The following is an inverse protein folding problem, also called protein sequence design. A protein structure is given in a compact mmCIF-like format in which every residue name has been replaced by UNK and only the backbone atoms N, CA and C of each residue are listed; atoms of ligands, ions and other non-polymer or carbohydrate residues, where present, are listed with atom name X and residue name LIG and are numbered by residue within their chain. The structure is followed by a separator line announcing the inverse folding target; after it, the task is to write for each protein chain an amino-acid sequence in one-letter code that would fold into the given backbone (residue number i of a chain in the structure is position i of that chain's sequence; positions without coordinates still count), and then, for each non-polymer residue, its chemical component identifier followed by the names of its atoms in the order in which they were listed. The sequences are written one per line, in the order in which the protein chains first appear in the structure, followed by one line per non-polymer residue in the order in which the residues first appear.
data_IF_620528283184
#
_entry.id   IF_620528283184
#
_cell.length_a   1.000
_cell.length_b   1.000
_cell.length_c   1.000
_cell.angle_alpha   90.00
_cell.angle_beta   90.00
_cell.angle_gamma   90.00
#
_symmetry.space_group_name_H-M   'P 1'
#
loop_
_entity.id
_entity.type
_entity.pdbx_description
1 polymer ?
#
# COMPACT_ATOMS: atom_id res chain seq x y z
N UNK A 1 -7.13 15.27 -13.77
CA UNK A 1 -7.77 14.19 -14.97
C UNK A 1 -7.67 14.59 -15.96
N UNK A 2 -7.06 13.50 -16.82
CA UNK A 2 -6.38 13.60 -18.41
C UNK A 2 -8.50 13.30 -18.91
N UNK A 3 -8.79 13.14 -18.85
CA UNK A 3 -10.32 13.73 -18.92
C UNK A 3 -11.17 14.63 -19.52
N UNK A 4 -10.32 15.71 -19.11
CA UNK A 4 -10.90 17.15 -18.90
C UNK A 4 -9.93 18.23 -19.56
N UNK A 5 -10.34 19.34 -20.18
CA UNK A 5 -9.61 20.82 -20.38
C UNK A 5 -8.25 20.99 -19.49
N UNK A 6 -7.33 21.99 -19.61
CA UNK A 6 -5.81 21.54 -19.74
C UNK A 6 -5.64 21.78 -18.16
N UNK A 7 -4.21 20.61 -17.81
CA UNK A 7 -3.81 20.60 -16.45
C UNK A 7 -2.95 21.59 -16.54
N UNK A 8 -2.39 22.56 -17.30
CA UNK A 8 -0.79 22.98 -17.03
C UNK A 8 -1.32 24.67 -16.86
N UNK A 9 -2.41 25.50 -16.59
CA UNK A 9 -2.37 26.88 -16.42
C UNK A 9 -2.40 26.69 -14.69
N UNK A 10 -2.97 25.65 -13.97
CA UNK A 10 -3.12 25.62 -12.54
C UNK A 10 -2.03 25.59 -12.18
N UNK A 11 -0.87 24.98 -12.53
CA UNK A 11 0.63 24.45 -12.08
C UNK A 11 1.33 25.52 -12.03
N UNK A 12 1.37 26.74 -12.62
CA UNK A 12 2.48 28.22 -12.22
C UNK A 12 2.44 28.70 -10.62
N UNK A 13 1.42 28.55 -9.66
CA UNK A 13 1.47 29.17 -8.53
C UNK A 13 1.94 28.90 -7.22
N UNK A 14 2.83 27.29 -7.22
CA UNK A 14 3.00 26.90 -6.32
C UNK A 14 4.70 27.10 -6.18
N UNK A 15 5.32 27.57 -5.50
CA UNK A 15 6.54 27.46 -4.58
C UNK A 15 7.18 26.27 -4.46
N UNK A 16 6.64 25.79 -4.06
CA UNK A 16 7.45 24.28 -3.39
C UNK A 16 7.09 22.88 -4.29
N UNK A 17 7.01 22.84 -5.36
CA UNK A 17 7.02 21.89 -6.98
C UNK A 17 5.57 21.09 -6.42
N UNK A 18 5.67 20.15 -7.30
CA UNK A 18 4.15 19.39 -7.18
C UNK A 18 4.45 17.68 -7.38
N UNK A 19 3.37 17.18 -6.32
CA UNK A 19 2.97 15.94 -6.87
C UNK A 19 1.88 15.76 -7.63
N UNK A 20 1.64 15.36 -8.89
CA UNK A 20 0.65 14.88 -9.56
C UNK A 20 0.33 13.59 -10.13
N UNK A 21 -0.81 13.28 -9.98
CA UNK A 21 -1.22 12.08 -10.07
C UNK A 21 -2.25 11.84 -11.07
N UNK A 22 -2.04 11.21 -12.27
CA UNK A 22 -2.53 11.29 -13.12
C UNK A 22 -3.79 10.13 -13.42
N UNK A 23 -5.11 10.61 -14.09
CA UNK A 23 -6.32 9.96 -13.42
C UNK A 23 -7.04 10.15 -14.94
N UNK A 24 -7.37 8.98 -15.80
CA UNK A 24 -8.53 9.00 -16.55
C UNK A 24 -9.85 8.68 -15.64
N UNK A 25 -10.81 9.34 -15.49
CA UNK A 25 -12.16 9.05 -15.33
C UNK A 25 -11.51 9.13 -13.66
N UNK A 26 -11.86 7.24 -13.26
CA UNK A 26 -11.62 6.56 -11.94
C UNK A 26 -10.38 5.84 -11.91
N UNK A 27 -9.73 5.69 -12.90
CA UNK A 27 -8.47 4.82 -13.46
C UNK A 27 -7.10 5.65 -12.94
N UNK A 28 -6.28 5.08 -12.43
CA UNK A 28 -5.20 6.11 -12.30
C UNK A 28 -3.90 5.71 -12.88
N UNK A 29 -3.02 6.21 -13.68
CA UNK A 29 -2.27 6.00 -14.36
C UNK A 29 -1.12 6.42 -14.21
N UNK A 30 -0.13 7.10 -13.61
CA UNK A 30 0.94 7.31 -13.22
C UNK A 30 0.86 8.57 -12.07
N UNK A 31 2.36 8.79 -11.71
CA UNK A 31 3.14 10.16 -10.91
C UNK A 31 3.61 10.60 -11.65
N UNK A 32 3.65 11.89 -11.60
CA UNK A 32 4.68 12.76 -11.79
C UNK A 32 5.24 13.69 -10.20
N UNK A 33 6.72 14.06 -10.24
CA UNK A 33 7.20 14.90 -9.12
C UNK A 33 7.94 15.79 -9.97
N UNK A 34 7.42 17.16 -9.81
CA UNK A 34 7.97 18.43 -9.99
C UNK A 34 9.08 18.55 -9.32
N UNK A 35 9.91 19.28 -9.32
CA UNK A 35 10.87 19.63 -7.98
C UNK A 35 10.49 21.29 -8.43
N UNK A 36 10.56 21.97 -7.15
CA UNK A 36 10.64 23.22 -6.95
C UNK A 36 11.21 24.25 -8.00
N UNK A 37 12.41 23.59 -8.40
CA UNK A 37 13.76 24.43 -9.18
C UNK A 37 13.35 24.85 -11.21
N UNK A 38 12.31 23.16 -11.04
CA UNK A 38 12.44 22.55 -12.60
C UNK A 38 10.80 23.78 -13.26
N UNK A 39 11.61 24.56 -14.07
CA UNK A 39 10.44 25.54 -14.52
C UNK A 39 10.18 24.22 -15.90
N UNK A 40 8.76 24.29 -16.15
CA UNK A 40 8.18 23.37 -17.30
C UNK A 40 7.31 24.59 -18.17
N UNK A 41 7.75 24.42 -19.43
CA UNK A 41 6.79 24.75 -20.42
C UNK A 41 5.76 23.30 -20.84
N UNK A 42 4.65 24.29 -21.62
CA UNK A 42 3.71 23.26 -21.58
C UNK A 42 3.89 22.29 -22.71
N UNK A 43 4.59 22.15 -23.50
CA UNK A 43 5.28 21.06 -23.73
C UNK A 43 6.05 19.94 -22.81
N UNK A 44 6.82 20.49 -21.94
CA UNK A 44 8.17 19.58 -20.91
C UNK A 44 6.85 19.12 -20.21
N UNK A 45 6.02 19.75 -20.20
CA UNK A 45 4.60 19.02 -19.12
C UNK A 45 3.68 17.84 -19.85
N UNK A 46 3.35 18.08 -21.35
CA UNK A 46 2.61 17.00 -21.76
C UNK A 46 3.88 15.57 -22.21
N UNK A 47 4.76 16.25 -22.66
CA UNK A 47 6.35 14.94 -22.24
C UNK A 47 6.68 13.81 -21.56
N UNK A 48 6.48 15.18 -20.21
CA UNK A 48 6.39 14.31 -18.53
C UNK A 48 5.19 13.40 -18.39
N UNK A 49 4.22 14.22 -18.73
CA UNK A 49 2.90 13.31 -18.39
C UNK A 49 2.89 11.80 -19.35
N UNK A 50 3.18 12.13 -20.67
CA UNK A 50 3.31 11.10 -21.72
C UNK A 50 4.05 9.83 -20.98
N UNK A 51 5.48 10.50 -20.70
CA UNK A 51 6.46 9.00 -20.01
C UNK A 51 5.74 8.85 -18.78
N UNK A 52 4.93 9.21 -18.26
CA UNK A 52 4.20 9.10 -16.82
C UNK A 52 3.46 7.84 -16.99
N UNK A 53 2.59 8.20 -17.83
CA UNK A 53 1.42 6.94 -18.18
C UNK A 53 1.43 6.33 -19.10
N UNK A 54 2.53 6.03 -19.96
CA UNK A 54 3.59 5.09 -20.89
C UNK A 54 2.85 3.87 -19.70
N UNK A 55 3.61 3.84 -19.55
CA UNK A 55 3.21 2.11 -18.64
C UNK A 55 2.17 1.62 -18.39
N UNK A 56 1.35 2.45 -17.69
CA UNK A 56 0.37 2.27 -17.86
C UNK A 56 -0.89 1.82 -19.51
N UNK A 57 -0.46 2.85 -19.77
CA UNK A 57 -1.18 3.21 -21.58
C UNK A 57 -0.81 1.11 -22.17
N UNK A 58 0.40 0.98 -22.18
CA UNK A 58 0.86 0.16 -22.84
C UNK A 58 0.17 -1.32 -22.36
N UNK A 59 0.68 -1.36 -20.83
CA UNK A 59 -0.59 -2.28 -19.77
C UNK A 59 -1.89 -2.60 -20.55
N UNK A 60 -2.64 -1.54 -20.61
CA UNK A 60 -4.08 -1.43 -20.94
C UNK A 60 -4.42 -1.64 -22.77
N UNK A 61 -3.44 -1.48 -23.63
CA UNK A 61 -3.13 -1.96 -24.65
C UNK A 61 -3.03 -2.96 -25.08
N UNK A 62 -2.20 -4.00 -24.53
CA UNK A 62 -1.48 -5.10 -24.34
C UNK A 62 -3.35 -5.80 -24.17
N UNK A 63 -3.62 -5.45 -22.96
CA UNK A 63 -4.69 -6.41 -22.21
C UNK A 63 -5.83 -6.20 -22.98
N UNK A 64 -5.85 -4.86 -23.56
CA UNK A 64 -7.63 -5.30 -24.37
C UNK A 64 -7.07 -5.90 -25.69
N UNK A 65 -5.72 -6.23 -26.32
CA UNK A 65 -5.60 -6.48 -27.61
C UNK A 65 -5.69 -5.36 -28.44
N UNK A 66 -6.09 -4.18 -28.30
CA UNK A 66 -6.42 -2.84 -28.70
C UNK A 66 -5.76 -2.30 -29.57
N UNK A 67 -6.22 -1.40 -30.87
CA UNK A 67 -4.88 -0.79 -31.40
C UNK A 67 -3.94 -0.19 -30.86
N UNK A 68 -2.70 0.24 -31.60
CA UNK A 68 -1.61 1.49 -30.87
C UNK A 68 -1.89 2.39 -31.81
N UNK A 69 -2.62 3.63 -31.85
CA UNK A 69 -2.65 5.14 -32.41
C UNK A 69 -1.61 5.72 -31.77
N UNK A 70 -1.11 6.85 -32.61
CA UNK A 70 -0.02 7.67 -31.67
C UNK A 70 -0.84 9.02 -30.92
N UNK A 71 -1.13 7.85 -29.83
CA UNK A 71 -2.24 8.07 -28.75
C UNK A 71 -0.94 10.21 -27.66
N UNK A 72 0.26 9.65 -28.13
CA UNK A 72 1.02 10.69 -27.29
C UNK A 72 0.86 11.71 -28.42
N UNK A 73 1.15 11.80 -29.48
CA UNK A 73 0.86 13.29 -30.32
C UNK A 73 -0.89 13.92 -30.08
N UNK A 74 -1.96 13.33 -29.46
CA UNK A 74 -3.29 13.59 -29.37
C UNK A 74 -2.95 14.70 -27.65
N UNK A 75 -1.87 13.92 -27.46
CA UNK A 75 -1.74 14.60 -25.97
C UNK A 75 -1.13 16.13 -25.88
N UNK A 76 -0.05 15.77 -26.59
CA UNK A 76 0.61 16.99 -26.92
C UNK A 76 -0.11 18.04 -28.00
N UNK A 77 -0.69 17.81 -28.87
CA UNK A 77 -1.67 18.66 -29.37
C UNK A 77 -2.94 18.77 -29.20
N UNK A 78 -3.02 18.28 -28.18
CA UNK A 78 -4.22 18.78 -27.12
C UNK A 78 -5.56 18.29 -27.75
N UNK A 79 -5.68 17.69 -28.71
CA UNK A 79 -6.31 16.88 -29.16
C UNK A 79 -7.25 15.83 -28.09
N UNK A 80 -8.08 16.42 -27.18
CA UNK A 80 -8.47 15.75 -25.65
C UNK A 80 -9.61 15.05 -26.44
N UNK A 81 -10.82 15.46 -27.63
CA UNK A 81 -11.49 14.94 -28.17
C UNK A 81 -11.37 12.90 -28.61
N UNK A 82 -10.43 13.59 -29.83
CA UNK A 82 -9.82 11.68 -29.85
C UNK A 82 -8.94 11.25 -29.04
N UNK A 83 -8.39 11.93 -28.14
CA UNK A 83 -7.59 11.00 -26.64
C UNK A 83 -8.93 10.70 -25.93
N UNK A 84 -10.30 10.98 -25.64
CA UNK A 84 -10.75 10.90 -25.15
C UNK A 84 -11.70 9.44 -25.45
N UNK A 85 -12.55 9.69 -26.73
CA UNK A 85 -13.19 8.75 -27.43
C UNK A 85 -12.29 7.43 -27.53
N UNK A 86 -10.79 7.17 -27.33
CA UNK A 86 -9.94 6.27 -27.82
C UNK A 86 -9.69 5.89 -26.15
N UNK A 87 -9.67 6.39 -25.46
CA UNK A 87 -9.47 5.99 -24.03
C UNK A 87 -10.78 5.45 -23.78
N UNK A 88 -11.45 5.99 -23.90
CA UNK A 88 -12.97 5.05 -23.61
C UNK A 88 -13.25 3.99 -23.95
N UNK A 89 -13.16 3.74 -25.40
CA UNK A 89 -13.06 2.47 -26.29
C UNK A 89 -11.58 1.29 -25.03
N UNK A 90 -10.89 1.61 -25.17
CA UNK A 90 -9.79 1.03 -24.51
C UNK A 90 -10.30 0.92 -22.83
N UNK A 91 -10.78 1.40 -21.85
CA UNK A 91 -10.82 1.36 -20.20
C UNK A 91 -12.06 0.84 -20.34
N UNK A 92 -13.06 0.85 -21.28
CA UNK A 92 -14.29 0.74 -20.72
C UNK A 92 -14.85 -0.93 -20.03
N UNK A 93 -14.31 -1.42 -20.18
CA UNK A 93 -14.48 -2.59 -19.40
C UNK A 93 -13.57 -2.59 -17.97
N UNK A 94 -12.83 -1.70 -17.81
CA UNK A 94 -12.48 -1.34 -16.08
C UNK A 94 -13.59 -0.30 -15.23
N UNK A 95 -14.46 0.47 -15.88
CA UNK A 95 -15.45 1.31 -15.26
C UNK A 95 -16.69 0.37 -14.97
N UNK A 96 -17.08 0.41 -13.71
CA UNK A 96 -17.97 -0.19 -13.33
C UNK A 96 -19.48 0.12 -14.37
N UNK A 97 -19.93 -0.72 -15.12
CA UNK A 97 -21.35 -0.27 -15.40
C UNK A 97 -22.15 0.16 -14.27
N UNK A 98 -22.10 -0.51 -13.07
CA UNK A 98 -23.26 -0.87 -11.94
C UNK A 98 -22.52 -1.01 -10.80
N UNK A 99 -22.34 -0.68 -9.94
CA UNK A 99 -21.79 -0.66 -8.79
C UNK A 99 -23.07 -1.15 -7.75
N UNK A 100 -23.20 -1.98 -7.05
CA UNK A 100 -24.29 -2.69 -5.99
C UNK A 100 -24.12 -1.62 -4.87
N UNK A 101 -24.87 -1.99 -3.75
CA UNK A 101 -25.01 -0.67 -2.69
C UNK A 101 -24.59 -1.33 -1.54
N UNK A 102 -23.79 -2.56 -1.86
CA UNK A 102 -23.27 -3.25 -0.81
C UNK A 102 -22.76 -4.76 -1.35
N UNK A 103 -21.49 -4.57 -0.58
CA UNK A 103 -20.80 -6.53 -1.01
C UNK A 103 -20.83 -7.18 0.39
N UNK A 104 -20.08 -8.33 -0.49
CA UNK A 104 -19.84 -9.52 0.85
C UNK A 104 -18.14 -8.93 1.32
N UNK A 105 -18.12 -7.94 2.33
CA UNK A 105 -16.91 -8.07 2.40
C UNK A 105 -16.48 -6.84 4.53
N UNK A 106 -15.90 -7.83 4.73
CA UNK A 106 -15.88 -7.37 6.39
C UNK A 106 -14.77 -6.20 6.43
N UNK A 107 -14.89 -5.33 6.76
CA UNK A 107 -14.12 -3.71 7.02
C UNK A 107 -13.38 -3.98 8.00
N UNK A 108 -12.16 -4.62 8.59
CA UNK A 108 -11.63 -4.27 9.91
C UNK A 108 -10.99 -3.08 10.05
N UNK A 109 -10.83 -2.45 11.41
CA UNK A 109 -10.24 -1.20 11.87
C UNK A 109 -9.48 -1.11 12.95
N UNK A 110 -8.03 -1.30 13.28
CA UNK A 110 -7.08 -1.99 14.04
C UNK A 110 -6.66 -0.02 14.99
N UNK A 111 -7.39 0.06 15.46
CA UNK A 111 -6.78 0.97 16.55
C UNK A 111 -6.45 0.93 18.00
N UNK A 112 -5.74 2.06 18.80
CA UNK A 112 -5.20 1.88 19.68
C UNK A 112 -4.86 4.11 20.50
N UNK A 113 -6.00 3.79 21.12
CA UNK A 113 -6.16 5.29 21.97
C UNK A 113 -5.55 6.38 20.19
N UNK A 114 -6.35 6.55 19.42
CA UNK A 114 -6.65 7.38 18.60
C UNK A 114 -8.21 7.73 17.95
N UNK A 115 -8.44 7.95 19.20
CA UNK A 115 -10.70 8.15 18.92
C UNK A 115 -10.53 9.58 18.01
N UNK A 116 -9.69 10.45 17.43
CA UNK A 116 -10.04 11.64 16.49
C UNK A 116 -9.65 10.96 15.22
N UNK A 117 -8.51 10.35 15.01
CA UNK A 117 -8.15 9.41 13.54
C UNK A 117 -9.40 8.63 13.33
N UNK A 118 -9.72 7.71 14.41
CA UNK A 118 -10.62 6.84 14.12
C UNK A 118 -12.05 7.79 13.79
N UNK A 119 -12.81 8.72 14.51
CA UNK A 119 -14.04 9.62 14.02
C UNK A 119 -13.49 9.49 12.73
N UNK A 120 -12.67 10.70 12.14
CA UNK A 120 -12.72 10.61 10.47
C UNK A 120 -12.86 9.56 9.95
N UNK A 121 -11.67 8.36 9.80
CA UNK A 121 -12.13 7.05 9.10
C UNK A 121 -13.58 6.95 9.13
N UNK A 122 -13.88 6.52 10.15
CA UNK A 122 -15.91 6.05 9.93
C UNK A 122 -16.53 7.44 9.82
N UNK A 123 -16.20 8.84 9.61
CA UNK A 123 -17.26 9.14 8.64
C UNK A 123 -16.91 9.20 7.21
N UNK A 124 -15.64 9.30 6.49
CA UNK A 124 -15.70 8.99 5.36
C UNK A 124 -16.09 7.59 4.68
N UNK A 125 -15.55 6.52 5.83
CA UNK A 125 -16.47 5.48 5.45
C UNK A 125 -18.23 5.74 4.91
N UNK A 126 -18.77 6.16 5.41
CA UNK A 126 -20.30 6.45 5.50
C UNK A 126 -20.23 7.03 4.16
N UNK A 127 -19.38 7.64 3.44
CA UNK A 127 -19.52 8.18 2.32
C UNK A 127 -19.12 7.43 0.93
N UNK A 128 -18.69 5.95 1.40
CA UNK A 128 -18.30 4.98 0.36
C UNK A 128 -19.85 5.03 -0.40
N UNK A 129 -19.43 4.69 -2.19
CA UNK A 129 -20.58 4.81 -2.95
C UNK A 129 -21.18 2.86 -2.45
N UNK A 130 -20.12 2.39 -2.21
CA UNK A 130 -20.43 0.61 -1.82
C UNK A 130 -20.01 0.61 -0.69
N UNK A 131 -21.38 -0.26 0.07
CA UNK A 131 -21.37 -0.25 1.25
C UNK A 131 -20.21 -1.58 1.79
N UNK A 132 -19.29 -2.20 2.54
CA UNK A 132 -18.95 -3.42 3.35
C UNK A 132 -20.36 -3.88 3.92
N UNK A 133 -20.10 -5.34 4.26
CA UNK A 133 -21.19 -5.97 4.80
C UNK A 133 -21.20 -5.98 6.04
N UNK A 134 -20.17 -5.71 6.87
CA UNK A 134 -19.66 -5.18 7.90
C UNK A 134 -18.82 -4.12 8.45
N UNK A 135 -18.48 -3.21 9.35
CA UNK A 135 -17.06 -2.51 9.76
C UNK A 135 -17.56 -2.91 11.45
N UNK A 136 -16.24 -4.03 11.32
CA UNK A 136 -15.56 -4.06 12.70
C UNK A 136 -14.33 -2.94 13.00
N UNK A 137 -14.21 -2.20 14.37
CA UNK A 137 -13.27 -1.55 14.96
C UNK A 137 -13.00 -2.36 15.75
N UNK A 138 -11.70 -2.98 16.13
CA UNK A 138 -10.78 -3.42 16.60
C UNK A 138 -9.85 -2.49 17.80
N UNK A 139 -10.57 -2.33 18.75
CA UNK A 139 -9.58 -1.38 20.10
C UNK A 139 -9.12 -2.35 20.61
N UNK A 140 -7.55 -2.06 20.39
CA UNK A 140 -6.29 -2.35 20.62
C UNK A 140 -5.27 -2.12 22.33
N UNK A 141 -5.34 -2.60 23.15
CA UNK A 141 -5.28 -2.67 24.43
C UNK A 141 -5.06 -1.05 24.85
N UNK A 142 -6.77 -0.62 25.19
CA UNK A 142 -7.40 0.64 25.36
C UNK A 142 -6.97 0.98 26.53
N UNK A 143 -6.30 2.50 27.35
CA UNK A 143 -5.75 2.99 27.95
C UNK A 143 -7.04 3.77 28.55
N UNK A 144 -8.54 4.03 27.62
CA UNK A 144 -9.39 4.73 28.38
C UNK A 144 -10.70 4.23 27.71
N UNK A 145 -11.61 4.89 27.41
CA UNK A 145 -13.07 4.11 26.46
C UNK A 145 -13.21 5.35 25.53
N UNK A 146 -11.91 5.86 25.15
CA UNK A 146 -12.37 7.01 24.03
C UNK A 146 -12.87 6.21 22.47
N UNK A 147 -11.98 5.44 22.28
CA UNK A 147 -12.44 4.51 21.13
C UNK A 147 -13.52 4.13 20.87
N UNK A 148 -14.16 3.39 21.67
CA UNK A 148 -15.56 3.12 22.19
C UNK A 148 -16.68 3.90 21.93
N UNK A 149 -16.80 5.23 22.84
CA UNK A 149 -17.42 6.28 22.79
C UNK A 149 -17.23 7.21 21.31
N UNK A 150 -16.66 6.80 20.49
CA UNK A 150 -16.27 7.22 19.02
C UNK A 150 -17.46 6.25 18.73
N UNK A 151 -17.20 4.69 18.54
CA UNK A 151 -18.05 3.95 18.05
C UNK A 151 -19.28 4.23 17.83
N UNK A 152 -19.96 4.43 19.46
CA UNK A 152 -21.44 4.31 19.45
C UNK A 152 -22.15 6.05 19.10
N UNK A 153 -21.00 6.47 18.22
CA UNK A 153 -21.66 7.81 17.37
C UNK A 153 -22.42 7.42 16.17
N UNK A 154 -21.74 5.31 15.72
CA UNK A 154 -22.25 5.37 14.27
C UNK A 154 -22.82 4.47 14.41
N UNK A 155 -23.69 4.27 13.26
CA UNK A 155 -24.98 2.66 13.12
C UNK A 155 -24.15 2.06 12.39
N UNK A 156 -24.10 1.28 12.71
CA UNK A 156 -23.71 -0.27 11.84
C UNK A 156 -22.20 -0.73 12.22
N UNK A 157 -21.69 0.12 13.28
CA UNK A 157 -20.09 -0.10 13.62
C UNK A 157 -20.52 -1.06 14.29
N UNK A 158 -19.60 -2.81 14.66
CA UNK A 158 -19.52 -3.60 15.72
C UNK A 158 -18.49 -2.87 16.68
N UNK A 159 -17.93 -3.10 17.35
CA UNK A 159 -17.03 -2.13 18.60
C UNK A 159 -16.32 -3.85 19.28
N UNK A 160 -15.05 -3.97 19.17
CA UNK A 160 -14.71 -5.20 19.28
C UNK A 160 -13.27 -4.87 20.45
N UNK A 161 -13.07 -5.33 21.58
CA UNK A 161 -11.82 -5.12 22.27
C UNK A 161 -11.08 -6.05 22.78
N UNK A 162 -9.78 -5.09 22.06
CA UNK A 162 -8.80 -6.86 22.59
C UNK A 162 -7.93 -6.46 23.19
N UNK A 163 -7.56 -7.24 24.46
CA UNK A 163 -7.13 -6.41 26.00
C UNK A 163 -5.36 -6.60 25.64
N UNK A 164 -5.17 -7.58 24.81
CA UNK A 164 -3.53 -7.58 24.70
C UNK A 164 -2.67 -6.97 23.46
N UNK A 165 -1.88 -6.02 23.51
CA UNK A 165 -1.42 -5.27 23.02
C UNK A 165 -0.10 -5.79 21.90
N UNK A 166 -0.64 -4.93 20.36
CA UNK A 166 -0.29 -5.93 19.05
C UNK A 166 -1.35 -5.30 17.98
N UNK A 167 -0.57 -5.02 16.95
CA UNK A 167 -1.75 -5.20 15.62
C UNK A 167 -1.99 -5.89 15.12
N UNK A 168 -1.16 -6.90 14.60
CA UNK A 168 -1.40 -8.77 14.60
C UNK A 168 -2.27 -9.06 15.53
N UNK A 169 -2.11 -9.17 16.88
CA UNK A 169 -3.04 -9.40 17.33
C UNK A 169 -4.48 -8.91 16.98
N UNK A 170 -4.75 -7.58 17.02
CA UNK A 170 -5.94 -6.70 16.71
C UNK A 170 -6.50 -7.32 15.41
N UNK A 171 -5.59 -7.63 14.39
CA UNK A 171 -5.64 -7.89 13.33
C UNK A 171 -6.49 -9.18 13.20
N UNK A 172 -5.88 -10.44 14.13
CA UNK A 172 -6.33 -11.21 14.24
C UNK A 172 -7.84 -11.48 15.10
N UNK A 173 -7.92 -10.56 16.31
CA UNK A 173 -8.98 -10.89 16.55
C UNK A 173 -10.20 -9.99 15.92
N UNK A 174 -9.81 -9.17 15.17
CA UNK A 174 -11.09 -9.19 13.79
C UNK A 174 -11.21 -9.61 12.54
N UNK A 175 -10.22 -11.08 12.25
CA UNK A 175 -10.69 -12.35 10.94
C UNK A 175 -11.48 -12.87 11.66
N UNK A 176 -11.26 -13.27 13.39
CA UNK A 176 -12.18 -14.47 13.76
C UNK A 176 -13.50 -13.80 14.34
N UNK A 177 -13.48 -12.64 14.22
CA UNK A 177 -15.42 -11.75 14.34
C UNK A 177 -15.59 -11.24 12.94
N UNK A 178 -14.94 -11.13 11.73
CA UNK A 178 -15.71 -11.23 10.45
C UNK A 178 -16.71 -12.56 9.83
N UNK A 179 -17.58 -11.70 9.59
CA UNK A 179 -18.51 -12.67 9.12
C UNK A 179 -18.55 -12.58 7.31
N UNK A 180 -17.91 -11.81 6.90
CA UNK A 180 -17.74 -11.97 5.28
C UNK A 180 -16.87 -13.36 4.57
N UNK A 181 -16.75 -13.49 3.83
CA UNK A 181 -15.66 -14.01 2.87
C UNK A 181 -14.30 -13.73 2.46
N UNK A 182 -14.50 -12.36 2.30
CA UNK A 182 -13.56 -11.04 2.19
C UNK A 182 -12.89 -10.42 3.16
N UNK A 183 -12.00 -10.48 4.21
CA UNK A 183 -11.74 -9.27 5.33
C UNK A 183 -10.99 -8.54 4.65
N UNK A 184 -11.05 -7.09 4.91
CA UNK A 184 -10.46 -6.25 4.06
C UNK A 184 -10.15 -5.43 5.28
N UNK A 185 -8.61 -4.77 5.21
CA UNK A 185 -7.94 -3.81 6.27
C UNK A 185 -7.45 -2.79 6.31
N UNK A 186 -8.14 -1.81 6.55
CA UNK A 186 -7.57 -0.16 6.86
C UNK A 186 -7.02 0.02 7.71
N UNK A 187 -6.36 1.07 7.95
CA UNK A 187 -5.48 1.95 9.19
C UNK A 187 -6.32 2.92 9.19
N UNK A 188 -6.22 3.68 10.89
CA UNK A 188 -7.44 4.87 11.46
C UNK A 188 -6.71 5.79 10.85
N UNK A 189 -5.81 6.23 9.76
CA UNK A 189 -4.78 7.37 9.59
C UNK A 189 -5.10 7.07 8.01
N UNK A 190 -5.39 5.99 7.50
CA UNK A 190 -5.90 6.13 5.80
C UNK A 190 -7.10 6.60 5.43
N UNK A 191 -7.24 7.56 4.44
CA UNK A 191 -8.30 7.76 3.63
C UNK A 191 -8.63 6.54 2.47
N UNK A 192 -9.78 6.54 2.49
CA UNK A 192 -10.25 5.47 1.02
C UNK A 192 -11.17 6.04 0.03
N UNK A 193 -10.92 5.95 -1.41
CA UNK A 193 -11.33 6.16 -2.28
C UNK A 193 -12.98 5.75 -1.95
N UNK A 194 -13.99 6.28 -2.77
CA UNK A 194 -15.70 5.98 -2.49
C UNK A 194 -15.77 4.29 -3.51
N UNK A 195 -15.00 4.23 -3.86
CA UNK A 195 -15.02 2.99 -4.98
C UNK A 195 -14.06 1.68 -4.50
N UNK A 196 -13.12 2.21 -3.07
CA UNK A 196 -12.29 1.51 -2.77
C UNK A 196 -13.06 -0.10 -2.36
N UNK A 197 -14.08 0.20 -1.46
CA UNK A 197 -15.05 -1.13 -1.00
C UNK A 197 -15.20 -2.43 -2.52
N UNK A 198 -16.09 -1.67 -2.95
CA UNK A 198 -16.16 -2.24 -4.18
C UNK A 198 -14.95 -3.29 -4.89
N UNK A 199 -13.94 -1.89 -5.79
CA UNK A 199 -12.94 -2.52 -6.02
C UNK A 199 -12.15 -3.55 -5.43
N UNK A 200 -11.47 -3.88 -4.25
CA UNK A 200 -11.73 -4.91 -3.35
C UNK A 200 -12.27 -5.85 -3.71
N UNK A 201 -13.93 -5.79 -3.47
CA UNK A 201 -15.27 -6.76 -3.98
C UNK A 201 -14.43 -7.33 -5.40
N UNK A 202 -14.30 -6.33 -5.81
CA UNK A 202 -14.15 -6.74 -7.68
C UNK A 202 -13.15 -7.73 -8.10
N UNK A 203 -11.93 -7.29 -7.80
CA UNK A 203 -10.56 -8.63 -7.44
C UNK A 203 -10.46 -10.08 -6.83
N UNK A 204 -11.65 -9.73 -5.79
CA UNK A 204 -12.12 -11.15 -5.45
C UNK A 204 -13.03 -12.35 -6.26
N UNK A 205 -13.60 -11.15 -7.20
CA UNK A 205 -14.60 -12.05 -8.45
C UNK A 205 -13.83 -13.10 -9.25
N UNK A 206 -12.60 -13.28 -9.59
CA UNK A 206 -11.53 -14.18 -9.69
C UNK A 206 -11.13 -14.80 -8.41
N UNK A 207 -12.19 -16.45 -9.11
CA UNK A 207 -11.76 -17.40 -7.33
C UNK A 207 -10.28 -17.69 -6.97
N UNK A 208 -8.96 -17.36 -8.34
CA UNK A 208 -7.66 -17.86 -7.67
C UNK A 208 -7.33 -16.47 -7.14
N UNK A 209 -7.71 -15.61 -7.03
CA UNK A 209 -7.11 -14.02 -6.32
C UNK A 209 -7.64 -14.88 -4.56
N UNK A 210 -6.40 -14.62 -3.79
CA UNK A 210 -6.53 -15.75 -2.27
C UNK A 210 -5.94 -14.31 -1.66
N UNK A 211 -5.50 -13.18 -1.68
CA UNK A 211 -5.18 -11.88 -1.12
C UNK A 211 -5.32 -10.85 -2.41
N UNK A 212 -5.33 -9.17 -1.90
CA UNK A 212 -5.02 -8.21 -2.53
C UNK A 212 -4.16 -7.06 -1.77
N UNK A 213 -3.50 -6.36 -2.93
CA UNK A 213 -2.99 -5.08 -2.12
C UNK A 213 -3.15 -4.21 -3.32
N UNK A 214 -3.78 -2.92 -2.73
CA UNK A 214 -4.12 -1.22 -3.94
C UNK A 214 -3.30 -0.02 -3.42
N UNK A 215 -3.39 0.32 -4.66
CA UNK A 215 -2.83 1.65 -4.79
C UNK A 215 -3.14 2.49 -3.14
N UNK A 216 -1.02 2.94 -2.70
CA UNK A 216 -1.28 3.86 -1.59
C UNK A 216 -0.62 5.30 -2.53
N UNK A 217 -1.63 6.16 -1.99
CA UNK A 217 -1.00 7.92 -2.84
C UNK A 217 -0.96 8.14 -1.21
N UNK A 218 -0.06 9.37 -1.43
CA UNK A 218 0.06 10.19 0.20
C UNK A 218 -1.13 11.04 -0.14
N UNK A 219 -1.75 11.45 1.16
CA UNK A 219 -2.88 11.86 1.62
C UNK A 219 -1.94 13.64 1.47
N UNK A 220 -0.99 13.96 2.33
CA UNK A 220 -0.61 15.59 2.04
C UNK A 220 0.99 15.14 1.83
N UNK A 221 1.51 16.14 1.76
CA UNK A 221 3.06 16.28 0.91
C UNK A 221 3.54 17.81 2.01
N UNK A 222 2.95 18.23 2.57
CA UNK A 222 3.31 19.34 2.95
C UNK A 222 4.51 20.08 3.93
N UNK A 223 5.08 18.81 4.28
CA UNK A 223 6.60 18.70 4.96
C UNK A 223 7.69 18.21 4.31
N UNK A 224 8.87 18.19 4.62
CA UNK A 224 10.24 17.64 4.29
C UNK A 224 9.87 16.03 4.13
N UNK A 225 9.29 15.88 5.89
CA UNK A 225 9.65 13.94 6.15
C UNK A 225 8.74 13.40 5.22
N UNK A 226 7.66 13.93 4.79
CA UNK A 226 6.14 13.31 3.83
C UNK A 226 7.05 13.16 2.63
N UNK A 227 7.86 13.93 2.02
CA UNK A 227 8.20 13.91 0.51
C UNK A 227 9.29 13.62 0.34
N UNK A 228 10.20 13.09 1.68
CA UNK A 228 11.30 12.28 1.44
C UNK A 228 10.90 10.04 1.85
N UNK A 229 9.78 10.35 2.46
CA UNK A 229 9.02 9.43 2.42
C UNK A 229 8.59 8.54 1.35
N UNK A 230 7.75 9.96 0.62
CA UNK A 230 7.06 9.43 -1.09
C UNK A 230 7.95 9.27 -1.94
N UNK A 231 9.48 10.04 -1.63
CA UNK A 231 10.53 9.76 -2.52
C UNK A 231 11.03 8.47 -2.64
N UNK A 232 11.22 7.96 -1.46
CA UNK A 232 12.42 6.80 -0.91
C UNK A 232 11.71 5.60 -0.66
N UNK A 233 10.37 5.72 0.30
CA UNK A 233 9.93 4.60 1.03
C UNK A 233 8.52 4.78 0.47
N UNK A 234 8.19 5.28 -0.28
CA UNK A 234 6.42 5.06 -1.32
C UNK A 234 5.87 3.41 -0.87
N UNK A 235 4.87 3.29 -0.56
CA UNK A 235 3.79 2.78 -0.58
C UNK A 235 3.11 1.93 -1.87
N UNK A 236 3.20 3.30 -2.61
CA UNK A 236 2.56 2.97 -3.94
C UNK A 236 3.37 1.92 -5.12
N UNK A 237 2.97 0.81 -5.56
CA UNK A 237 3.48 -0.02 -6.29
C UNK A 237 3.32 0.15 -7.70
N UNK A 238 2.59 1.19 -8.36
CA UNK A 238 2.54 1.56 -9.23
C UNK A 238 1.31 1.39 -10.27
N UNK A 239 1.10 1.49 -11.42
CA UNK A 239 -0.37 2.01 -11.71
C UNK A 239 -1.37 0.93 -12.79
N UNK A 240 -0.62 -0.40 -12.57
CA UNK A 240 -1.01 -1.45 -13.59
C UNK A 240 -1.54 -2.91 -13.09
N UNK A 241 -2.04 -3.47 -12.97
CA UNK A 241 -2.18 -4.62 -12.06
C UNK A 241 -1.41 -5.80 -12.08
N UNK A 242 -0.89 -6.35 -11.14
CA UNK A 242 0.05 -7.69 -10.78
C UNK A 242 -0.26 -8.41 -10.58
N UNK A 243 0.55 -9.58 -10.75
CA UNK A 243 0.13 -10.92 -9.92
C UNK A 243 0.78 -11.91 -9.59
N UNK A 244 0.72 -12.01 -8.25
CA UNK A 244 2.13 -12.73 -7.84
C UNK A 244 1.61 -14.13 -7.78
N UNK A 245 2.32 -15.29 -8.00
CA UNK A 245 1.64 -16.27 -7.88
C UNK A 245 3.18 -17.61 -7.81
N UNK A 246 2.80 -18.63 -7.85
CA UNK A 246 4.06 -19.79 -7.92
C UNK A 246 5.07 -19.26 -8.81
N UNK A 247 4.84 -19.09 -10.19
CA UNK A 247 6.03 -18.04 -10.85
C UNK A 247 7.00 -17.56 -10.45
N UNK A 248 6.17 -16.56 -9.60
CA UNK A 248 6.96 -15.05 -9.06
C UNK A 248 7.50 -15.32 -8.14
N UNK A 249 6.92 -16.38 -6.79
CA UNK A 249 7.63 -16.86 -5.87
C UNK A 249 8.40 -17.83 -5.98
N UNK A 250 8.89 -18.80 -7.06
CA UNK A 250 9.90 -19.70 -7.36
C UNK A 250 11.29 -18.80 -8.35
N UNK A 251 10.87 -17.72 -9.13
CA UNK A 251 12.07 -17.48 -9.66
C UNK A 251 12.50 -15.96 -8.66
N UNK A 252 11.93 -15.73 -7.63
CA UNK A 252 12.25 -14.93 -6.59
C UNK A 252 12.62 -15.66 -5.33
N UNK A 253 12.39 -17.12 -5.32
CA UNK A 253 13.08 -17.91 -4.10
C UNK A 253 14.47 -17.66 -3.82
N UNK A 254 15.28 -18.00 -4.88
CA UNK A 254 16.66 -18.04 -4.03
C UNK A 254 17.30 -16.68 -3.49
N UNK A 255 17.02 -15.64 -4.05
CA UNK A 255 17.67 -13.95 -3.80
C UNK A 255 17.10 -14.12 -2.43
N UNK A 256 15.85 -14.27 -1.84
CA UNK A 256 14.92 -14.19 -0.61
C UNK A 256 13.53 -12.86 -1.68
N UNK A 257 12.49 -13.81 -1.69
CA UNK A 257 11.55 -13.04 -2.45
C UNK A 257 11.14 -11.61 -2.01
N UNK A 258 11.05 -10.71 -2.81
CA UNK A 258 10.58 -9.47 -2.33
C UNK A 258 9.34 -8.75 -1.91
N UNK A 259 9.16 -9.61 -1.02
CA UNK A 259 7.52 -9.35 -0.76
C UNK A 259 7.15 -8.19 -0.40
N UNK A 260 7.71 -6.96 0.47
CA UNK A 260 7.39 -5.88 0.37
C UNK A 260 7.10 -5.27 -0.81
N UNK A 261 7.57 -5.52 -2.32
CA UNK A 261 7.21 -4.91 -2.90
C UNK A 261 5.63 -5.46 -3.76
N UNK A 262 5.17 -5.91 -2.97
CA UNK A 262 3.69 -6.60 -2.97
C UNK A 262 2.53 -5.57 -2.78
N UNK A 263 2.59 -4.77 -1.88
CA UNK A 263 1.90 -4.00 -1.32
C UNK A 263 2.23 -3.41 0.20
N UNK A 264 1.29 -2.52 0.79
CA UNK A 264 1.53 -2.07 2.23
C UNK A 264 0.25 -2.67 3.31
N UNK A 265 0.26 -3.14 4.39
CA UNK A 265 -0.68 -3.15 5.09
C UNK A 265 -1.94 -2.04 5.11
N UNK A 266 -1.68 -1.24 4.69
CA UNK A 266 -2.74 -0.22 4.73
C UNK A 266 -3.57 -0.21 4.04
N UNK A 267 -3.80 -0.92 2.76
CA UNK A 267 -4.10 -1.72 2.39
C UNK A 267 -4.43 -2.42 1.31
N UNK A 268 -5.18 -3.48 2.35
CA UNK A 268 -5.01 -4.71 1.56
C UNK A 268 -6.30 -5.87 1.96
N UNK A 269 -6.83 -6.79 1.63
CA UNK A 269 -7.66 -7.62 1.67
C UNK A 269 -7.38 -8.95 1.40
N UNK A 270 -8.03 -9.91 2.14
CA UNK A 270 -7.57 -11.72 2.23
C UNK A 270 -9.20 -12.68 1.58
N UNK A 271 -9.29 -13.52 1.27
CA UNK A 271 -10.11 -14.64 1.36
C UNK A 271 -10.21 -14.83 2.68
N UNK A 272 -11.26 -15.32 3.21
CA UNK A 272 -11.31 -15.55 4.95
C UNK A 272 -10.62 -16.60 4.96
N UNK A 273 -11.20 -17.87 3.87
CA UNK A 273 -10.56 -19.11 3.71
C UNK A 273 -9.43 -19.52 3.43
N UNK A 274 -8.40 -18.34 3.21
CA UNK A 274 -7.27 -18.71 2.60
C UNK A 274 -6.36 -18.01 4.09
N UNK A 275 -6.90 -17.60 4.77
CA UNK A 275 -6.41 -17.10 5.94
C UNK A 275 -6.76 -18.13 7.27
N UNK A 276 -7.75 -18.73 7.05
CA UNK A 276 -8.35 -19.73 7.86
C UNK A 276 -6.63 -21.24 7.60
N UNK A 277 -7.01 -21.33 6.42
CA UNK A 277 -6.02 -22.08 5.82
C UNK A 277 -4.60 -22.36 6.51
N UNK A 278 -3.87 -21.15 5.98
CA UNK A 278 -2.08 -20.73 6.47
C UNK A 278 -1.90 -19.95 7.60
N UNK A 279 -2.81 -20.02 8.38
CA UNK A 279 -3.12 -19.44 9.71
C UNK A 279 -3.12 -18.18 9.98
N UNK A 280 -3.24 -17.19 10.84
CA UNK A 280 -3.01 -15.72 11.06
C UNK A 280 -1.92 -15.34 10.97
N UNK A 281 -2.40 -13.72 11.34
CA UNK A 281 -1.05 -13.11 11.29
C UNK A 281 -0.08 -13.42 12.64
N UNK A 282 1.35 -13.29 12.40
CA UNK A 282 2.11 -13.87 13.38
C UNK A 282 2.49 -13.04 14.43
N UNK A 283 2.15 -12.94 15.33
CA UNK A 283 1.55 -12.26 16.66
C UNK A 283 3.32 -12.06 16.90
N UNK A 284 4.52 -12.73 16.80
CA UNK A 284 5.90 -12.27 16.94
C UNK A 284 5.63 -11.36 16.38
N UNK A 285 5.96 -10.74 15.17
CA UNK A 285 6.25 -9.32 14.46
C UNK A 285 5.60 -8.53 15.02
N UNK A 286 4.49 -8.25 16.24
CA UNK A 286 4.02 -7.09 16.71
C UNK A 286 4.91 -5.33 17.12
N UNK A 287 3.74 -5.21 17.51
CA UNK A 287 4.17 -3.66 17.84
C UNK A 287 4.62 -4.28 19.97
N UNK A 288 6.13 -4.09 20.16
CA UNK A 288 5.85 -4.54 21.39
C UNK A 288 6.85 -5.53 21.10
N UNK A 289 6.73 -6.74 19.93
CA UNK A 289 8.10 -7.55 19.65
C UNK A 289 8.53 -7.18 18.95
N UNK A 290 8.84 -7.62 17.41
CA UNK A 290 9.76 -6.85 16.74
C UNK A 290 9.77 -5.83 16.47
N UNK A 291 8.01 -5.48 15.88
CA UNK A 291 7.46 -3.98 16.11
C UNK A 291 6.48 -3.61 14.67
N UNK A 292 7.09 -4.59 13.59
CA UNK A 292 5.98 -4.20 12.34
C UNK A 292 6.01 -5.64 11.54
N UNK A 293 5.72 -5.66 10.02
CA UNK A 293 6.43 -6.93 9.25
C UNK A 293 5.06 -7.63 9.16
N UNK A 294 4.04 -8.31 9.86
CA UNK A 294 3.32 -9.19 9.69
C UNK A 294 2.26 -9.27 8.58
N UNK A 295 1.92 -7.98 7.76
CA UNK A 295 1.58 -8.03 5.96
C UNK A 295 2.11 -8.36 5.38
N UNK A 296 3.87 -8.84 5.31
CA UNK A 296 4.80 -9.16 4.45
C UNK A 296 5.37 -10.48 4.63
N UNK A 297 5.10 -10.79 6.21
CA UNK A 297 5.34 -12.27 6.55
C UNK A 297 3.50 -13.02 5.46
N UNK A 298 2.31 -12.64 6.38
CA UNK A 298 1.48 -13.08 5.74
C UNK A 298 1.58 -13.28 4.52
N UNK A 299 2.04 -12.35 3.31
CA UNK A 299 1.62 -13.08 1.86
C UNK A 299 3.17 -13.52 1.43
N UNK A 300 4.35 -13.66 2.29
CA UNK A 300 5.25 -14.69 1.69
C UNK A 300 4.44 -16.29 1.91
N UNK A 301 3.91 -16.10 3.42
CA UNK A 301 3.05 -17.49 3.96
C UNK A 301 1.97 -18.14 2.19
N UNK A 302 1.07 -16.62 1.80
CA UNK A 302 0.05 -17.12 0.85
C UNK A 302 1.07 -17.21 -0.21
N UNK A 303 2.17 -16.58 -0.87
CA UNK A 303 2.54 -17.48 -1.66
C UNK A 303 3.24 -18.96 -1.66
N UNK A 304 4.45 -18.84 -0.27
CA UNK A 304 4.49 -20.25 0.12
C UNK A 304 3.23 -21.16 0.00
N UNK A 305 1.78 -21.06 -0.47
CA UNK A 305 0.91 -22.33 0.34
C UNK A 305 0.61 -22.28 -1.83
N UNK A 306 1.24 -21.75 -2.33
CA UNK A 306 1.00 -21.98 -3.74
C UNK A 306 -0.02 -20.68 -3.90
N UNK A 307 -0.75 -20.01 -3.17
CA UNK A 307 -1.92 -18.93 -3.43
C UNK A 307 -1.25 -17.67 -4.55
N UNK A 308 -2.30 -17.14 -4.91
CA UNK A 308 -2.13 -15.77 -5.74
C UNK A 308 -2.89 -14.86 -5.14
N UNK A 309 -1.59 -13.55 -4.90
CA UNK A 309 -1.85 -12.31 -4.64
C UNK A 309 -1.76 -11.39 -5.90
N UNK A 310 -3.03 -10.46 -5.95
CA UNK A 310 -3.29 -9.59 -6.64
C UNK A 310 -3.05 -8.17 -6.41
N UNK A 311 -1.75 -7.30 -6.90
CA UNK A 311 -2.06 -5.93 -6.30
C UNK A 311 -2.93 -5.12 -7.65
N UNK A 312 -3.86 -4.65 -6.98
CA UNK A 312 -4.73 -3.72 -8.08
C UNK A 312 -5.19 -2.07 -7.44
N UNK A 313 -4.66 -1.34 -8.94
CA UNK A 313 -4.07 -0.34 -8.69
C UNK A 313 -5.56 0.54 -8.00
N UNK A 314 -6.51 0.03 -8.92
CA UNK A 314 -7.92 0.95 -8.38
C UNK A 314 -8.66 0.81 -7.47
N UNK A 315 -7.87 -0.23 -6.41
CA UNK A 315 -8.36 0.08 -4.90
C UNK A 315 -7.61 1.06 -4.33
N UNK A 316 -8.00 1.94 -4.28
CA UNK A 316 -7.56 3.39 -3.81
C UNK A 316 -7.15 3.63 -2.42
N UNK A 317 -5.93 4.32 -1.65
CA UNK A 317 -6.26 4.53 -0.47
C UNK A 317 -5.06 5.80 -0.33
N UNK A 318 -5.50 6.88 0.40
CA UNK A 318 -4.14 7.94 1.00
C UNK A 318 -3.98 7.74 2.15
N UNK A 319 -2.52 7.14 2.74
CA UNK A 319 -1.93 6.98 3.48
C UNK A 319 -1.33 8.66 3.99
N UNK A 320 -1.47 8.71 5.63
CA UNK A 320 -0.99 10.70 6.09
C UNK A 320 0.26 9.78 6.85
N UNK A 321 1.10 10.32 5.58
CA UNK A 321 3.03 10.25 6.45
C UNK A 321 2.79 11.12 7.91
N UNK A 322 4.24 10.57 8.46
CA UNK A 322 4.27 10.98 9.33
C UNK A 322 5.37 12.46 9.11
N UNK A 323 4.60 14.19 9.74
CA UNK A 323 4.90 14.95 9.55
C UNK A 323 6.57 15.43 9.71
N UNK A 324 7.10 15.30 10.54
CA UNK A 324 8.18 15.59 11.19
C UNK A 324 8.73 14.35 10.79
N UNK A 325 11.04 14.76 11.17
CA UNK A 325 11.69 13.71 10.74
C UNK A 325 11.92 12.69 12.08
N UNK A 326 11.44 13.36 13.63
CA UNK A 326 11.75 12.48 14.21
C UNK A 326 10.93 11.51 14.37
N UNK A 327 9.35 11.40 13.89
CA UNK A 327 8.70 10.55 13.80
C UNK A 327 9.01 9.40 13.01
N UNK A 328 9.78 9.97 11.44
CA UNK A 328 10.01 9.51 10.24
C UNK A 328 10.70 8.63 11.06
N UNK A 329 11.71 8.94 11.57
CA UNK A 329 13.40 8.12 12.31
C UNK A 329 12.55 7.07 13.26
N UNK A 330 11.70 6.91 13.74
CA UNK A 330 11.43 6.23 14.33
C UNK A 330 10.83 5.02 13.96
N UNK A 331 9.72 5.54 12.76
CA UNK A 331 9.09 4.73 11.91
C UNK A 331 9.91 3.93 10.97
N UNK A 332 11.23 4.63 10.35
CA UNK A 332 11.94 3.88 9.38
C UNK A 332 12.67 2.74 10.62
N UNK A 333 13.26 3.23 11.93
CA UNK A 333 13.64 2.12 12.22
C UNK A 333 12.97 1.20 13.04
N UNK A 334 11.80 1.03 12.55
CA UNK A 334 10.65 0.20 13.58
C UNK A 334 10.36 -0.86 12.43
N UNK A 335 10.52 -0.27 11.21
CA UNK A 335 9.73 -0.78 9.78
C UNK A 335 11.08 -2.03 9.50
N UNK A 336 12.59 -1.39 9.55
CA UNK A 336 13.70 -2.31 9.15
C UNK A 336 13.70 -3.55 10.18
N UNK A 337 13.59 -3.33 11.33
CA UNK A 337 13.44 -4.11 12.45
C UNK A 337 12.44 -5.12 11.99
N UNK A 338 11.27 -4.60 11.73
CA UNK A 338 10.58 -6.28 11.35
C UNK A 338 10.89 -6.47 10.09
N UNK A 339 11.44 -5.83 9.09
CA UNK A 339 12.13 -6.61 8.06
C UNK A 339 12.89 -7.63 8.28
N UNK A 340 13.73 -7.29 9.53
CA UNK A 340 14.84 -8.29 9.48
C UNK A 340 14.68 -9.87 10.11
N UNK A 341 13.84 -9.26 10.95
CA UNK A 341 13.18 -10.84 11.67
C UNK A 341 11.92 -11.17 10.95
N UNK A 342 11.22 -10.29 9.78
CA UNK A 342 10.47 -11.10 9.20
C UNK A 342 10.88 -12.08 8.12
N UNK A 343 12.09 -11.61 7.96
CA UNK A 343 12.94 -12.28 6.34
C UNK A 343 13.56 -13.24 7.47
N UNK A 344 13.86 -13.30 8.50
CA UNK A 344 14.65 -14.70 9.48
C UNK A 344 13.45 -15.60 9.29
N UNK A 345 11.85 -15.46 10.05
CA UNK A 345 11.07 -15.92 10.29
C UNK A 345 10.87 -16.42 9.11
N UNK A 346 10.53 -15.88 7.47
CA UNK A 346 10.31 -16.58 6.18
C UNK A 346 11.85 -17.59 5.73
N UNK A 347 12.96 -17.44 6.01
CA UNK A 347 13.94 -18.27 5.86
C UNK A 347 14.02 -19.36 6.80
N UNK A 348 13.44 -19.06 8.23
CA UNK A 348 12.82 -21.12 9.19
C UNK A 348 11.71 -21.34 8.50
N UNK A 349 10.92 -21.31 7.93
CA UNK A 349 9.76 -21.33 7.29
C UNK A 349 9.80 -21.90 5.95
N UNK A 350 10.93 -21.14 4.77
CA UNK A 350 11.56 -22.26 3.51
C UNK A 350 12.93 -22.02 3.63
N UNK A 351 13.50 -23.01 4.11
CA UNK A 351 14.74 -23.24 4.26
C UNK A 351 16.05 -22.76 2.80
N UNK A 352 15.01 -22.96 1.59
CA UNK A 352 15.56 -22.56 0.22
C UNK A 352 15.10 -21.61 0.02
N UNK A 353 14.64 -20.46 1.06
CA UNK A 353 14.76 -18.94 0.51
C UNK A 353 15.73 -18.10 0.98
N UNK A 354 16.54 -17.02 -0.05
CA UNK A 354 17.78 -16.30 -0.02
C UNK A 354 17.58 -15.17 1.36
N UNK A 355 16.75 -15.46 2.03
CA UNK A 355 16.66 -14.26 2.85
C UNK A 355 18.33 -14.59 3.63
N UNK A 356 18.45 -15.18 4.06
CA UNK A 356 19.98 -14.93 4.49
C UNK A 356 20.77 -14.63 3.65
N UNK A 357 20.88 -14.83 2.53
CA UNK A 357 22.52 -14.15 1.80
C UNK A 357 21.58 -12.75 0.94
N UNK A 358 20.22 -12.40 1.41
CA UNK A 358 19.64 -10.93 1.19
C UNK A 358 19.78 -9.94 2.45
N UNK A 359 19.73 -10.30 3.75
CA UNK A 359 20.35 -9.42 4.76
C UNK A 359 21.94 -9.71 5.27
N UNK A 360 22.59 -10.61 5.02
CA UNK A 360 24.07 -10.84 5.53
C UNK A 360 25.11 -10.48 4.33
N UNK A 361 24.23 -10.46 2.99
CA UNK A 361 25.20 -9.79 2.00
C UNK A 361 25.13 -8.64 0.95
N UNK A 362 23.87 -9.25 0.28
CA UNK A 362 23.13 -7.89 -0.41
C UNK A 362 22.95 -6.78 -0.18
N UNK A 363 22.26 -6.91 0.96
CA UNK A 363 21.55 -6.01 1.68
C UNK A 363 23.09 -4.91 2.28
N UNK A 364 24.06 -5.22 2.90
CA UNK A 364 24.94 -4.65 3.14
C UNK A 364 25.83 -3.83 2.41
N UNK A 365 26.39 -4.84 1.10
CA UNK A 365 26.81 -4.09 -0.06
C UNK A 365 26.10 -2.89 -0.52
N UNK A 366 24.83 -3.31 -0.75
CA UNK A 366 23.85 -2.29 -1.46
C UNK A 366 24.16 -0.97 -0.42
N UNK A 367 23.95 -0.92 1.05
CA UNK A 367 23.99 0.13 1.71
C UNK A 367 25.73 0.83 1.45
N UNK A 368 26.68 0.07 1.37
CA UNK A 368 28.04 0.63 1.45
C UNK A 368 28.14 1.31 0.02
N UNK A 369 27.37 0.66 -0.72
CA UNK A 369 27.22 1.71 -2.45
C UNK A 369 26.37 2.80 -2.42
N UNK A 370 25.98 2.66 -1.72
CA UNK A 370 24.88 4.27 -1.25
C UNK A 370 25.76 4.87 -0.66
N UNK A 371 26.49 4.72 0.72
CA UNK A 371 27.70 5.39 1.32
C UNK A 371 28.61 5.45 0.33
N UNK A 372 28.98 5.35 -0.18
CA UNK A 372 29.97 5.34 -1.45
C UNK A 372 29.87 6.38 -3.05
N UNK A 373 28.56 6.52 -2.96
CA UNK A 373 27.78 7.35 -4.25
C UNK A 373 27.60 8.61 -3.74
N UNK A 374 28.13 8.84 -2.66
CA UNK A 374 27.65 10.23 -2.11
C UNK A 374 26.76 11.06 -2.35
N UNK A 375 25.81 11.31 -1.71
CA UNK A 375 24.32 11.50 -1.71
C UNK A 375 23.86 12.89 -2.27
N UNK A 376 23.21 12.73 -3.56
CA UNK A 376 23.18 14.51 -4.49
C UNK A 376 21.90 15.01 -3.33
N UNK A 377 21.87 15.84 -2.76
CA UNK A 377 20.64 16.49 -2.53
C UNK A 377 20.03 16.87 -1.32
N UNK A 378 20.14 16.24 -0.22
CA UNK A 378 19.25 15.97 1.25
C UNK A 378 20.72 15.71 2.53
N UNK A 379 20.90 16.65 3.18
CA UNK A 379 21.88 16.11 4.35
C UNK A 379 20.98 15.53 5.26
N UNK A 380 19.61 15.32 5.48
CA UNK A 380 18.61 14.75 6.66
C UNK A 380 18.64 13.22 6.04
N UNK A 381 19.26 12.92 4.91
CA UNK A 381 19.04 11.20 4.38
C UNK A 381 19.95 10.64 5.38
N UNK A 382 20.97 11.05 5.92
CA UNK A 382 22.74 10.21 6.49
C UNK A 382 21.81 9.98 8.10
N UNK A 383 20.42 10.77 8.80
CA UNK A 383 20.18 9.90 9.91
C UNK A 383 18.73 9.19 9.41
N UNK A 384 18.56 9.38 8.60
CA UNK A 384 17.38 8.05 7.97
C UNK A 384 18.11 6.95 7.84
N UNK A 385 19.48 6.71 7.31
CA UNK A 385 20.29 5.45 6.63
C UNK A 385 20.91 5.03 7.92
N UNK A 386 21.25 6.03 9.14
CA UNK A 386 21.39 5.55 10.43
C UNK A 386 20.34 4.47 11.28
N UNK A 387 19.10 5.23 11.32
CA UNK A 387 17.74 4.67 11.30
C UNK A 387 17.55 3.48 10.79
N UNK A 388 18.02 3.34 9.61
CA UNK A 388 17.17 2.02 9.10
C UNK A 388 18.71 0.75 9.64
N UNK A 389 19.61 1.22 9.32
CA UNK A 389 20.77 0.42 9.81
C UNK A 389 20.49 -0.47 11.00
N UNK A 390 20.32 0.83 11.99
CA UNK A 390 20.23 0.24 13.73
C UNK A 390 18.69 -0.44 13.91
N UNK A 391 17.85 -0.29 12.89
CA UNK A 391 16.62 -1.45 12.82
C UNK A 391 17.00 -3.12 12.26
N UNK A 392 17.77 -2.77 11.83
CA UNK A 392 17.94 -4.37 10.48
C UNK A 392 18.74 -4.92 11.75
N UNK A 393 19.99 -4.23 12.62
CA UNK A 393 20.45 -5.04 13.16
C UNK A 393 19.84 -5.37 14.79
N UNK A 394 18.95 -4.80 15.16
CA UNK A 394 17.67 -4.63 15.84
C UNK A 394 16.76 -6.08 15.98
N UNK A 395 16.61 -5.70 14.80
CA UNK A 395 15.28 -7.09 13.79
C UNK A 395 16.42 -8.54 14.40
N UNK A 396 17.50 -8.50 13.60
CA UNK A 396 17.83 -9.22 13.96
C UNK A 396 18.60 -10.16 15.55
N UNK A 397 18.96 -9.19 15.97
CA UNK A 397 19.18 -9.31 17.47
C UNK A 397 17.66 -9.96 18.30
N UNK A 398 16.89 -9.45 17.96
CA UNK A 398 15.45 -9.44 18.19
C UNK A 398 15.00 -11.20 17.91
N UNK A 399 15.13 -11.83 16.75
CA UNK A 399 15.08 -12.90 15.86
C UNK A 399 15.57 -14.03 16.96
N UNK A 400 17.15 -13.86 16.79
CA UNK A 400 17.96 -14.42 17.43
C UNK A 400 17.32 -14.96 19.00
N UNK A 401 17.16 -13.78 19.98
CA UNK A 401 16.44 -13.58 21.10
C UNK A 401 15.54 -14.74 21.30
N UNK A 402 14.69 -14.69 20.33
CA UNK A 402 13.18 -15.58 20.55
C UNK A 402 13.24 -16.74 19.30
N UNK A 403 13.86 -17.05 18.82
CA UNK A 403 14.01 -17.74 18.00
C UNK A 403 13.11 -19.49 18.52
N UNK A 404 13.77 -19.54 19.85
CA UNK A 404 13.32 -20.78 20.47
C UNK A 404 11.76 -20.48 20.79
N UNK A 405 11.42 -20.04 21.22
CA UNK A 405 9.96 -19.78 21.49
C UNK A 405 8.93 -20.35 20.47
N UNK A 406 8.56 -21.55 20.22
CA UNK A 406 7.29 -22.24 20.00
C UNK A 406 6.36 -21.37 20.49
N UNK A 407 5.32 -21.28 19.27
CA UNK A 407 4.10 -21.38 19.30
C UNK A 407 3.17 -22.34 19.23
#
# INVERSE_FOLDING_TARGET
KLNSQPLVADLKTVPDGHYLVFWWKEIPLGHLIINPEEKLTVTDFYHKAISTIQPAMEYYINAQNAEHPDWAAWLTGQNMVAWNTWMESLLASYIPAAIPARVPVSVVICTRNRAPDLKACLHMLQQLICRPEEILVVDNAPTDNSTQEVVMQFAGITYLREPRPGLDIARNCGITHAKAPIVAYVDDDVEVDPLWVYRVWEAFKDPQTAAITGLVLAAELQTEAQFLFETFWSFNRGYVDKFYGKDYFDQTLSYGPPIWEIGAGANMAFRKSVLEEVGYFDERLDVGAAGCNGDSEMWFRILYHGYTIRYTPRAVVYHKHRRNLEALNRQLFSYMRGHAAAALIQQHLCKSAGYKRYLFWELPKWYLKMFRRGFPKYSSRYSLLRSEISGLGSGVMFYLKNRKVKV
#
